data_IF_268151616501
#
_entry.id   IF_268151616501
#
_cell.length_a   1.000
_cell.length_b   1.000
_cell.length_c   1.000
_cell.angle_alpha   90.00
_cell.angle_beta   90.00
_cell.angle_gamma   90.00
#
_symmetry.space_group_name_H-M   'P 1'
#
loop_
_entity.id
_entity.type
_entity.pdbx_description
1 polymer ?
#
# COMPACT_ATOMS: atom_id res chain seq x y z
N UNK A 1 28.46 21.58 -31.78
CA UNK A 1 28.41 20.28 -30.84
C UNK A 1 26.99 20.03 -31.75
N UNK A 2 26.80 19.46 -33.16
CA UNK A 2 25.29 19.44 -33.39
C UNK A 2 24.85 18.77 -32.69
N UNK A 3 23.12 18.85 -32.41
CA UNK A 3 22.48 17.90 -32.01
C UNK A 3 21.61 17.04 -32.47
N UNK A 4 20.93 16.21 -31.57
CA UNK A 4 20.18 14.84 -32.83
C UNK A 4 19.97 15.10 -33.98
N UNK A 5 20.00 14.55 -34.36
CA UNK A 5 19.20 14.41 -35.92
C UNK A 5 17.73 14.35 -35.96
N UNK A 6 16.92 15.20 -36.75
CA UNK A 6 15.59 15.45 -37.05
C UNK A 6 14.53 13.81 -37.44
N UNK A 7 15.66 12.69 -37.68
CA UNK A 7 15.42 11.45 -37.88
C UNK A 7 15.17 10.76 -35.72
N UNK A 8 16.26 11.23 -35.36
CA UNK A 8 16.32 10.46 -34.33
C UNK A 8 15.21 11.08 -33.13
N UNK A 9 15.28 12.54 -33.94
CA UNK A 9 14.12 13.76 -32.46
C UNK A 9 12.74 12.68 -32.69
N UNK A 10 11.81 12.43 -33.83
CA UNK A 10 11.22 11.52 -34.38
C UNK A 10 10.98 10.48 -33.74
N UNK A 11 12.04 9.64 -33.70
CA UNK A 11 11.99 8.41 -33.16
C UNK A 11 11.99 8.39 -32.06
N UNK A 12 12.41 9.79 -30.87
CA UNK A 12 12.25 9.74 -29.48
C UNK A 12 11.21 10.08 -28.87
N UNK A 13 10.32 10.84 -30.30
CA UNK A 13 8.52 11.57 -30.14
C UNK A 13 7.64 10.69 -29.70
N UNK A 14 8.19 9.35 -30.93
CA UNK A 14 6.88 8.12 -30.59
C UNK A 14 7.45 7.27 -29.23
N UNK A 15 8.16 7.27 -29.08
CA UNK A 15 8.67 6.52 -28.10
C UNK A 15 8.27 7.16 -26.52
N UNK A 16 8.45 8.84 -26.63
CA UNK A 16 7.75 9.20 -25.76
C UNK A 16 6.06 9.07 -25.33
N UNK A 17 5.56 9.38 -26.81
CA UNK A 17 4.14 9.57 -26.75
C UNK A 17 3.66 8.15 -26.43
N UNK A 18 4.10 7.09 -26.32
CA UNK A 18 3.55 5.61 -26.45
C UNK A 18 4.04 5.13 -25.29
N UNK A 19 4.45 6.19 -23.97
CA UNK A 19 5.06 5.65 -22.88
C UNK A 19 4.26 5.55 -21.74
N UNK A 20 4.06 5.09 -20.83
CA UNK A 20 3.16 5.28 -19.60
C UNK A 20 3.88 6.73 -18.95
N UNK A 21 3.04 7.36 -18.16
CA UNK A 21 3.04 8.72 -17.52
C UNK A 21 4.11 8.63 -16.77
N UNK A 22 4.25 7.57 -15.76
CA UNK A 22 5.24 7.34 -14.66
C UNK A 22 6.61 7.23 -15.36
N UNK A 23 6.51 6.95 -16.64
CA UNK A 23 8.06 6.55 -17.31
C UNK A 23 8.43 8.19 -17.96
N UNK A 24 7.30 8.91 -18.56
CA UNK A 24 7.75 10.37 -19.08
C UNK A 24 8.49 11.35 -17.88
N UNK A 25 7.01 11.11 -16.29
CA UNK A 25 7.90 11.40 -15.43
C UNK A 25 9.53 11.48 -14.82
N UNK A 26 9.87 9.86 -14.92
CA UNK A 26 11.16 9.60 -14.58
C UNK A 26 12.04 10.04 -15.40
N UNK A 27 11.65 10.03 -16.60
CA UNK A 27 12.67 10.40 -18.15
C UNK A 27 12.98 12.10 -17.74
N UNK A 28 12.00 13.24 -17.37
CA UNK A 28 12.01 14.28 -17.33
C UNK A 28 13.05 14.79 -15.76
N UNK A 29 12.76 14.12 -15.13
CA UNK A 29 13.99 14.20 -13.86
C UNK A 29 14.91 13.69 -14.20
N UNK A 30 15.13 12.87 -14.91
CA UNK A 30 16.74 12.14 -15.64
C UNK A 30 16.88 13.82 -16.31
N UNK A 31 16.24 13.91 -17.10
CA UNK A 31 16.69 15.06 -17.77
C UNK A 31 17.22 15.91 -17.30
N UNK A 32 16.34 16.65 -16.47
CA UNK A 32 16.80 17.86 -15.68
C UNK A 32 17.83 17.82 -14.67
N UNK A 33 18.55 16.74 -14.16
CA UNK A 33 19.61 16.41 -13.40
C UNK A 33 20.58 16.28 -14.53
N UNK A 34 20.77 16.36 -15.86
CA UNK A 34 21.23 16.32 -16.91
C UNK A 34 21.72 17.79 -17.48
N UNK A 35 21.86 18.70 -16.23
CA UNK A 35 21.36 20.30 -17.09
C UNK A 35 22.25 20.87 -18.12
N UNK A 36 23.59 20.52 -17.90
CA UNK A 36 24.33 20.80 -18.37
C UNK A 36 24.87 20.69 -20.06
N UNK A 37 24.41 19.30 -20.62
CA UNK A 37 24.14 18.53 -21.97
C UNK A 37 23.65 19.34 -23.24
N UNK A 38 24.40 20.30 -23.83
CA UNK A 38 23.82 20.73 -25.09
C UNK A 38 23.10 19.86 -26.20
N UNK A 39 23.20 18.74 -26.27
CA UNK A 39 23.73 17.41 -27.32
C UNK A 39 22.14 17.43 -26.44
N UNK A 40 21.94 17.13 -25.71
CA UNK A 40 20.14 16.64 -25.23
C UNK A 40 19.08 17.71 -25.30
N UNK A 41 19.40 18.87 -25.66
CA UNK A 41 18.72 20.31 -25.37
C UNK A 41 16.79 19.98 -26.23
N UNK A 42 17.39 19.24 -27.22
CA UNK A 42 16.04 19.17 -27.96
C UNK A 42 15.23 17.98 -27.70
N UNK A 43 15.72 17.27 -27.12
CA UNK A 43 14.88 15.87 -26.06
C UNK A 43 14.66 16.23 -25.01
N UNK A 44 15.07 17.24 -24.37
CA UNK A 44 14.57 17.61 -23.38
C UNK A 44 13.35 18.27 -23.12
N UNK A 45 13.40 19.41 -24.18
CA UNK A 45 12.20 20.28 -24.66
C UNK A 45 11.14 19.49 -25.24
N UNK A 46 11.34 18.44 -25.88
CA UNK A 46 10.19 17.31 -26.64
C UNK A 46 9.80 16.54 -25.75
N UNK A 47 10.71 16.36 -24.48
CA UNK A 47 9.75 15.72 -22.85
C UNK A 47 9.46 17.05 -22.15
N UNK A 48 9.73 17.97 -21.79
CA UNK A 48 9.16 19.21 -21.17
C UNK A 48 7.74 19.76 -22.15
N UNK A 49 7.37 19.26 -23.51
CA UNK A 49 6.02 19.41 -23.96
C UNK A 49 5.28 18.42 -23.54
N UNK A 50 6.03 17.30 -23.80
CA UNK A 50 4.76 16.13 -23.72
C UNK A 50 4.38 15.69 -22.23
N UNK A 51 5.32 16.46 -21.06
CA UNK A 51 5.03 16.81 -19.66
C UNK A 51 3.81 17.39 -19.32
N UNK A 52 4.40 18.53 -19.70
CA UNK A 52 3.40 19.78 -20.08
C UNK A 52 1.83 19.72 -20.21
N UNK A 53 1.50 18.45 -21.45
CA UNK A 53 0.55 17.79 -22.74
C UNK A 53 -0.53 17.00 -21.63
N UNK A 54 0.50 16.14 -20.83
CA UNK A 54 -0.10 15.50 -20.20
C UNK A 54 -0.59 15.59 -18.65
N UNK A 55 0.37 16.75 -18.21
CA UNK A 55 -0.33 17.91 -17.05
C UNK A 55 -1.47 18.24 -17.36
N UNK A 56 -1.65 18.57 -18.71
CA UNK A 56 -3.01 19.41 -19.10
C UNK A 56 -4.14 18.13 -19.11
N UNK A 57 -3.75 17.74 -20.03
CA UNK A 57 -3.99 16.03 -19.85
C UNK A 57 -4.83 16.01 -18.73
N UNK A 58 -4.48 15.75 -17.47
CA UNK A 58 -4.63 14.70 -16.31
C UNK A 58 -5.46 16.19 -15.17
N UNK A 59 -5.23 17.54 -15.71
CA UNK A 59 -5.82 18.46 -15.06
C UNK A 59 -7.53 18.70 -15.63
N UNK A 60 -7.38 18.66 -16.86
CA UNK A 60 -8.95 18.21 -17.29
C UNK A 60 -9.49 17.50 -17.58
N UNK A 61 -9.23 16.40 -17.26
CA UNK A 61 -9.57 14.48 -17.06
C UNK A 61 -9.27 14.17 -16.19
N UNK A 62 -9.21 14.96 -14.71
CA UNK A 62 -9.03 14.35 -13.24
C UNK A 62 -10.19 14.02 -13.00
N UNK A 63 -10.93 14.00 -13.11
CA UNK A 63 -12.47 13.43 -12.71
C UNK A 63 -12.85 11.67 -12.90
N UNK A 64 -12.06 12.10 -14.13
CA UNK A 64 -11.79 10.14 -14.66
C UNK A 64 -10.76 9.31 -14.77
N UNK A 65 -9.59 10.12 -14.21
CA UNK A 65 -8.48 9.78 -14.83
C UNK A 65 -8.13 8.47 -13.86
N UNK A 66 -8.25 8.70 -12.77
CA UNK A 66 -8.07 7.71 -11.76
C UNK A 66 -8.85 6.23 -12.24
N UNK A 67 -9.78 6.41 -13.27
CA UNK A 67 -10.47 5.18 -13.44
C UNK A 67 -10.02 4.72 -14.82
N UNK A 68 -8.91 5.41 -15.02
CA UNK A 68 -8.39 4.87 -16.31
C UNK A 68 -6.98 4.08 -15.94
N UNK A 69 -6.54 3.05 -15.66
CA UNK A 69 -5.76 3.00 -15.12
C UNK A 69 -5.70 1.36 -14.70
N UNK A 70 -4.49 0.51 -15.21
CA UNK A 70 -4.74 -0.69 -15.92
C UNK A 70 -4.76 -1.75 -14.50
N UNK A 71 -5.39 -2.46 -14.87
CA UNK A 71 -5.23 -3.93 -13.69
C UNK A 71 -6.10 -3.20 -12.23
N UNK A 72 -7.17 -2.52 -12.44
CA UNK A 72 -7.94 -2.49 -11.55
C UNK A 72 -8.97 -3.56 -11.21
N UNK A 73 -9.81 -4.20 -10.16
CA UNK A 73 -10.53 -5.40 -9.88
C UNK A 73 -11.90 -4.99 -10.74
N UNK A 74 -12.08 -6.46 -11.09
CA UNK A 74 -13.25 -6.11 -12.42
C UNK A 74 -14.91 -5.57 -11.47
N UNK A 75 -14.37 -5.38 -10.48
CA UNK A 75 -15.69 -5.15 -9.22
C UNK A 75 -15.70 -3.27 -9.45
N UNK A 76 -15.16 -2.81 -9.53
CA UNK A 76 -14.60 -1.36 -9.72
C UNK A 76 -15.28 -0.91 -10.65
N UNK A 77 -15.45 0.65 -11.18
CA UNK A 77 -15.11 0.83 -12.26
C UNK A 77 -14.20 1.40 -12.89
N UNK A 78 -13.85 0.63 -14.07
CA UNK A 78 -12.34 1.12 -14.91
C UNK A 78 -12.43 1.21 -16.01
N UNK A 79 -11.78 1.87 -16.91
CA UNK A 79 -11.94 1.89 -18.28
C UNK A 79 -10.20 1.55 -18.73
N UNK A 80 -10.34 1.00 -20.23
CA UNK A 80 -8.90 0.67 -20.69
C UNK A 80 -7.90 2.11 -20.20
N UNK A 81 -6.40 2.59 -19.70
CA UNK A 81 -5.56 3.53 -19.91
C UNK A 81 -5.75 4.44 -21.14
N UNK A 82 -5.83 3.83 -22.41
CA UNK A 82 -5.51 4.55 -23.83
C UNK A 82 -7.12 5.24 -23.64
N UNK A 83 -8.05 5.04 -22.97
CA UNK A 83 -9.57 6.27 -23.33
C UNK A 83 -9.25 7.56 -22.68
N UNK A 84 -8.28 8.16 -21.88
CA UNK A 84 -7.57 9.35 -21.71
C UNK A 84 -6.68 9.49 -22.91
N UNK A 85 -5.73 8.93 -23.29
CA UNK A 85 -5.33 9.53 -24.48
C UNK A 85 -6.17 9.85 -25.76
N UNK A 86 -7.26 8.85 -26.12
CA UNK A 86 -7.99 9.35 -27.13
C UNK A 86 -8.90 10.43 -26.82
N UNK A 87 -9.77 10.40 -25.78
CA UNK A 87 -10.25 11.35 -25.54
C UNK A 87 -9.57 12.80 -25.66
N UNK A 88 -8.09 12.70 -25.10
CA UNK A 88 -7.33 14.02 -25.56
C UNK A 88 -7.07 14.42 -26.76
N UNK A 89 -6.68 13.52 -27.29
CA UNK A 89 -6.19 13.60 -28.64
C UNK A 89 -7.86 14.29 -29.51
N UNK A 90 -8.72 13.83 -29.16
CA UNK A 90 -9.93 14.32 -29.77
C UNK A 90 -9.94 15.77 -29.50
N UNK A 91 -10.56 15.98 -28.41
CA UNK A 91 -10.40 17.33 -27.47
C UNK A 91 -9.01 18.08 -28.69
N UNK A 92 -7.77 18.35 -28.81
CA UNK A 92 -7.34 18.82 -29.06
C UNK A 92 -7.35 18.89 -31.00
N UNK A 93 -7.84 18.08 -31.27
CA UNK A 93 -8.04 18.07 -32.34
C UNK A 93 -9.73 19.40 -33.01
N UNK A 94 -10.37 18.32 -32.14
CA UNK A 94 -12.06 19.29 -32.16
C UNK A 94 -11.87 20.91 -31.31
N UNK A 95 -11.65 21.08 -30.24
CA UNK A 95 -11.81 21.91 -29.40
C UNK A 95 -10.25 22.69 -29.31
N UNK A 96 -9.46 23.26 -30.31
CA UNK A 96 -7.84 23.52 -30.29
C UNK A 96 -7.80 25.14 -28.86
N UNK A 97 -8.93 26.01 -29.30
CA UNK A 97 -8.94 27.01 -28.27
C UNK A 97 -9.38 27.02 -26.82
N UNK A 98 -10.47 26.33 -26.75
CA UNK A 98 -10.62 25.91 -25.72
C UNK A 98 -9.73 25.12 -24.82
N UNK A 99 -8.79 24.59 -25.42
CA UNK A 99 -7.19 23.55 -25.17
C UNK A 99 -6.55 24.73 -24.56
N UNK A 100 -6.08 25.85 -25.37
CA UNK A 100 -5.44 26.82 -25.19
C UNK A 100 -5.80 27.81 -24.25
N UNK A 101 -7.40 27.70 -23.90
CA UNK A 101 -7.94 28.51 -22.18
C UNK A 101 -7.59 27.92 -21.31
N UNK A 102 -7.61 26.48 -21.45
CA UNK A 102 -7.55 25.49 -20.14
C UNK A 102 -6.01 25.52 -20.33
N UNK A 103 -5.14 25.60 -21.11
CA UNK A 103 -3.26 25.59 -20.78
C UNK A 103 -3.11 26.96 -19.49
N UNK A 104 -3.50 28.34 -20.36
CA UNK A 104 -3.42 29.55 -19.54
C UNK A 104 -3.96 29.14 -18.27
N UNK A 105 -5.48 28.73 -18.32
CA UNK A 105 -5.60 28.81 -16.67
C UNK A 105 -5.26 27.87 -15.85
N UNK A 106 -4.46 26.61 -16.37
CA UNK A 106 -3.43 25.90 -15.37
C UNK A 106 -2.26 26.53 -15.15
N UNK A 107 -1.72 27.36 -15.29
CA UNK A 107 -0.39 28.11 -15.01
C UNK A 107 -0.71 28.95 -13.98
N UNK A 108 -1.37 29.26 -13.73
CA UNK A 108 -2.07 30.43 -12.54
C UNK A 108 -3.06 29.79 -11.62
N UNK A 109 -3.30 28.24 -11.81
CA UNK A 109 -4.22 27.96 -11.15
C UNK A 109 -4.29 27.32 -9.53
N UNK A 110 -4.63 27.74 -8.47
CA UNK A 110 -4.69 27.65 -7.10
C UNK A 110 -6.04 27.14 -7.24
N UNK A 111 -5.65 25.73 -5.89
CA UNK A 111 -7.02 24.81 -5.65
C UNK A 111 -8.01 26.34 -5.12
N UNK A 112 -9.20 26.27 -4.55
CA UNK A 112 -10.26 26.83 -4.29
C UNK A 112 -10.69 28.97 -4.56
N UNK A 113 -9.04 29.13 -5.22
CA UNK A 113 -9.47 30.46 -5.35
C UNK A 113 -9.74 30.91 -6.65
N UNK A 114 -9.13 29.50 -7.89
CA UNK A 114 -9.37 29.87 -9.29
C UNK A 114 -10.40 28.99 -9.34
N UNK A 115 -11.15 29.62 -10.86
CA UNK A 115 -12.17 29.01 -11.69
C UNK A 115 -11.66 27.69 -12.54
N UNK A 116 -12.63 26.37 -12.29
CA UNK A 116 -12.27 25.43 -13.09
C UNK A 116 -12.85 24.91 -14.26
N UNK A 117 -13.88 26.34 -14.86
CA UNK A 117 -14.62 26.23 -16.18
C UNK A 117 -14.01 26.07 -16.93
N UNK A 118 -12.72 26.68 -17.53
CA UNK A 118 -12.41 26.19 -18.35
C UNK A 118 -11.53 24.47 -19.09
N UNK A 119 -11.73 24.09 -17.50
CA UNK A 119 -11.29 22.44 -17.99
C UNK A 119 -13.04 21.71 -17.80
N UNK A 120 -13.60 22.00 -17.13
CA UNK A 120 -15.42 21.90 -17.52
C UNK A 120 -15.61 22.08 -18.46
N UNK A 121 -16.16 22.65 -19.28
CA UNK A 121 -16.08 22.99 -20.38
C UNK A 121 -15.61 22.16 -21.54
N UNK A 122 -13.96 21.58 -21.10
CA UNK A 122 -13.87 20.26 -22.44
C UNK A 122 -14.06 18.98 -21.89
N UNK A 123 -14.85 19.04 -20.48
CA UNK A 123 -15.21 17.84 -20.14
C UNK A 123 -16.30 17.46 -21.15
N UNK A 124 -16.84 18.71 -20.91
CA UNK A 124 -18.40 18.39 -21.50
C UNK A 124 -18.33 18.70 -22.93
N UNK A 125 -17.60 19.04 -23.85
CA UNK A 125 -17.53 18.75 -24.92
C UNK A 125 -16.89 17.59 -24.98
N UNK A 126 -16.17 16.40 -24.58
CA UNK A 126 -15.65 15.25 -24.67
C UNK A 126 -16.45 14.58 -24.63
N UNK A 127 -18.09 14.66 -23.41
CA UNK A 127 -19.14 14.38 -23.20
C UNK A 127 -19.95 13.86 -24.67
N UNK A 128 -19.80 14.80 -25.04
CA UNK A 128 -21.01 15.32 -26.74
C UNK A 128 -20.13 14.83 -27.66
N UNK A 129 -18.79 14.81 -27.77
CA UNK A 129 -17.90 13.99 -28.81
C UNK A 129 -17.98 12.63 -28.59
N UNK A 130 -18.34 11.98 -27.43
CA UNK A 130 -18.22 10.75 -27.37
C UNK A 130 -19.89 10.46 -27.45
N UNK A 131 -20.64 10.60 -27.23
CA UNK A 131 -22.23 10.49 -27.20
C UNK A 131 -22.50 10.46 -29.05
N UNK A 132 -21.89 11.52 -29.84
CA UNK A 132 -21.62 11.40 -31.23
C UNK A 132 -20.68 10.76 -31.62
N UNK A 133 -19.62 10.33 -31.12
CA UNK A 133 -18.77 9.40 -31.52
C UNK A 133 -17.60 10.04 -32.55
N UNK A 134 -17.96 11.32 -32.92
CA UNK A 134 -17.17 12.24 -33.63
C UNK A 134 -16.27 13.07 -33.02
N UNK A 135 -14.89 13.13 -33.21
CA UNK A 135 -14.22 13.24 -34.46
C UNK A 135 -13.55 11.46 -34.21
N UNK A 136 -13.06 10.79 -34.91
CA UNK A 136 -12.67 9.01 -34.59
C UNK A 136 -12.14 8.56 -33.85
N UNK A 137 -11.76 9.63 -33.44
CA UNK A 137 -10.93 9.12 -31.45
C UNK A 137 -11.83 9.22 -30.45
N UNK A 138 -13.04 9.73 -30.58
CA UNK A 138 -14.14 9.59 -29.79
C UNK A 138 -14.59 8.00 -30.26
N UNK A 139 -14.89 7.60 -30.90
CA UNK A 139 -15.51 6.60 -31.88
C UNK A 139 -14.50 5.26 -31.11
N UNK A 140 -13.23 5.78 -31.49
CA UNK A 140 -12.53 4.85 -31.03
C UNK A 140 -12.10 4.79 -29.40
N UNK A 141 -12.56 6.09 -28.30
CA UNK A 141 -12.79 5.65 -27.20
C UNK A 141 -14.06 4.76 -26.98
N UNK A 142 -15.03 4.97 -27.07
CA UNK A 142 -16.32 4.71 -26.73
C UNK A 142 -16.09 2.81 -27.18
N UNK A 143 -15.78 2.45 -28.15
CA UNK A 143 -15.43 1.10 -29.06
C UNK A 143 -14.19 0.16 -27.49
N UNK A 144 -13.61 1.02 -27.23
CA UNK A 144 -12.42 0.60 -26.33
C UNK A 144 -13.41 0.19 -25.02
N UNK A 145 -13.99 1.40 -24.85
CA UNK A 145 -14.84 1.33 -23.20
C UNK A 145 -16.04 0.02 -23.42
N UNK A 146 -16.24 -0.04 -24.31
CA UNK A 146 -17.39 -1.33 -24.49
C UNK A 146 -16.83 -2.86 -24.60
N UNK A 147 -15.22 -2.67 -25.46
CA UNK A 147 -14.82 -3.93 -25.62
C UNK A 147 -14.40 -4.53 -24.18
N UNK A 148 -14.12 -3.43 -23.11
CA UNK A 148 -13.62 -4.01 -22.11
C UNK A 148 -14.86 -4.51 -20.92
N UNK A 149 -16.29 -3.94 -21.50
CA UNK A 149 -17.23 -3.60 -20.26
C UNK A 149 -18.93 -3.86 -21.12
N UNK A 150 -19.45 -4.47 -21.14
CA UNK A 150 -20.71 -4.49 -21.96
C UNK A 150 -21.49 -2.92 -21.48
N UNK A 151 -21.43 -2.00 -22.39
CA UNK A 151 -22.42 -0.34 -21.91
C UNK A 151 -21.31 0.22 -21.49
N UNK A 152 -20.00 -0.21 -21.62
CA UNK A 152 -18.49 0.61 -21.40
C UNK A 152 -18.47 2.66 -21.74
N UNK A 153 -18.96 2.41 -22.94
CA UNK A 153 -18.91 3.82 -23.37
C UNK A 153 -20.02 4.58 -23.10
N UNK A 154 -21.26 4.25 -22.24
CA UNK A 154 -22.61 4.92 -21.95
C UNK A 154 -21.70 5.12 -20.24
N UNK A 155 -21.73 3.94 -19.84
CA UNK A 155 -21.16 4.29 -18.11
C UNK A 155 -19.80 5.66 -18.27
N UNK A 156 -18.56 5.42 -19.48
CA UNK A 156 -17.89 6.22 -19.63
C UNK A 156 -18.33 7.70 -19.50
N UNK A 157 -19.90 8.17 -20.76
CA UNK A 157 -20.07 9.31 -20.61
C UNK A 157 -21.07 9.93 -19.98
N UNK A 158 -21.65 8.97 -18.84
CA UNK A 158 -22.17 9.18 -17.36
C UNK A 158 -21.34 9.33 -16.16
N UNK A 159 -19.99 9.18 -16.53
CA UNK A 159 -18.62 9.66 -15.58
C UNK A 159 -18.31 11.12 -16.35
N UNK A 160 -18.28 11.63 -17.69
CA UNK A 160 -18.24 12.41 -17.67
C UNK A 160 -19.38 13.48 -17.62
N UNK A 161 -20.37 13.09 -17.51
CA UNK A 161 -21.50 14.42 -16.96
C UNK A 161 -21.30 14.61 -15.21
N UNK A 162 -20.70 13.35 -14.47
CA UNK A 162 -20.56 14.11 -13.18
C UNK A 162 -19.51 14.98 -12.94
N UNK A 163 -18.39 14.69 -13.94
CA UNK A 163 -17.17 15.45 -13.90
C UNK A 163 -16.93 16.47 -13.09
N UNK A 164 -17.85 18.05 -13.39
CA UNK A 164 -17.69 19.08 -12.92
C UNK A 164 -18.05 18.72 -10.72
N UNK A 165 -18.92 17.86 -10.67
CA UNK A 165 -19.18 17.71 -9.61
C UNK A 165 -18.16 17.14 -8.88
N UNK A 166 -17.57 15.96 -9.36
CA UNK A 166 -16.63 15.46 -8.97
C UNK A 166 -15.11 16.10 -8.71
N UNK A 167 -15.09 17.01 -9.90
CA UNK A 167 -13.62 17.76 -9.30
C UNK A 167 -13.94 18.59 -8.34
N UNK A 168 -15.13 19.57 -7.94
CA UNK A 168 -14.90 20.28 -6.95
C UNK A 168 -15.10 19.39 -5.47
N UNK A 169 -15.74 18.17 -5.20
CA UNK A 169 -16.29 17.51 -4.20
C UNK A 169 -14.66 16.89 -4.32
N UNK A 170 -13.62 16.13 -5.04
CA UNK A 170 -12.15 16.09 -5.14
C UNK A 170 -11.59 17.07 -4.20
N UNK A 171 -11.98 18.50 -4.20
CA UNK A 171 -10.83 19.72 -3.65
C UNK A 171 -10.98 19.60 -1.95
N UNK A 172 -12.33 18.68 -1.44
CA UNK A 172 -13.07 18.61 -0.28
C UNK A 172 -12.64 17.75 -0.11
N UNK A 173 -12.26 16.21 -0.55
CA UNK A 173 -12.21 15.30 0.44
C UNK A 173 -11.53 15.33 1.53
N UNK A 174 -10.24 15.72 1.43
CA UNK A 174 -9.32 15.18 2.59
C UNK A 174 -9.88 15.97 3.57
N UNK A 175 -10.67 16.93 3.75
CA UNK A 175 -11.69 17.78 4.71
C UNK A 175 -13.16 16.77 5.09
N UNK A 176 -13.61 16.21 4.21
CA UNK A 176 -14.45 15.37 4.45
C UNK A 176 -13.99 13.93 5.11
N UNK A 177 -12.87 13.58 5.19
CA UNK A 177 -12.49 11.73 5.05
C UNK A 177 -11.27 12.37 6.54
N UNK A 178 -11.10 13.29 7.11
CA UNK A 178 -10.33 13.55 8.14
C UNK A 178 -10.91 14.20 9.38
N UNK A 179 -12.22 14.61 9.26
CA UNK A 179 -13.31 14.76 10.85
C UNK A 179 -14.49 15.21 9.77
N UNK A 180 -15.56 14.29 9.84
CA UNK A 180 -16.77 14.80 9.19
C UNK A 180 -17.74 15.39 10.57
N UNK A 181 -17.69 17.06 10.58
CA UNK A 181 -18.71 17.93 11.15
C UNK A 181 -20.14 17.93 10.30
N UNK A 182 -20.77 18.28 11.16
CA UNK A 182 -22.73 18.55 9.91
C UNK A 182 -22.42 19.59 9.25
N UNK A 183 -21.50 20.28 9.14
CA UNK A 183 -20.97 21.18 7.72
C UNK A 183 -20.46 20.27 7.08
N UNK A 184 -19.48 19.98 7.21
CA UNK A 184 -19.15 19.12 6.06
C UNK A 184 -19.90 18.08 5.32
N UNK A 185 -20.51 17.49 6.37
CA UNK A 185 -21.65 16.39 6.08
C UNK A 185 -22.83 17.10 5.29
N UNK A 186 -23.42 17.99 5.29
CA UNK A 186 -24.36 18.91 4.70
C UNK A 186 -23.73 18.87 3.66
N UNK A 187 -22.38 19.31 3.45
CA UNK A 187 -21.68 19.75 1.48
C UNK A 187 -21.29 18.37 0.70
N UNK A 188 -21.40 17.27 1.42
CA UNK A 188 -21.36 16.07 0.94
C UNK A 188 -22.48 15.56 0.03
N UNK A 189 -23.90 16.14 1.22
CA UNK A 189 -25.41 15.52 1.03
C UNK A 189 -25.15 16.35 -0.24
N UNK A 190 -24.86 17.49 -0.26
CA UNK A 190 -25.67 18.80 -1.75
C UNK A 190 -24.85 17.99 -2.85
N UNK A 191 -23.14 17.83 -2.94
CA UNK A 191 -22.54 17.53 -4.13
C UNK A 191 -23.26 16.17 -4.34
N UNK A 192 -23.69 15.10 -3.78
CA UNK A 192 -24.26 13.81 -3.73
C UNK A 192 -26.05 14.10 -4.70
N UNK A 193 -26.79 15.25 -4.15
CA UNK A 193 -27.94 15.52 -4.44
C UNK A 193 -27.48 15.97 -5.84
N UNK A 194 -26.53 16.84 -6.47
CA UNK A 194 -26.40 17.73 -7.60
C UNK A 194 -26.11 16.28 -8.62
N UNK A 195 -25.79 15.51 -8.01
CA UNK A 195 -25.34 14.27 -8.75
C UNK A 195 -26.42 13.51 -9.22
N UNK A 196 -27.14 13.35 -8.11
CA UNK A 196 -28.71 12.21 -8.39
C UNK A 196 -29.67 13.10 -9.49
N UNK A 197 -29.42 14.76 -9.60
CA UNK A 197 -30.31 15.52 -10.33
C UNK A 197 -30.07 14.73 -11.64
N UNK A 198 -28.45 14.70 -12.01
CA UNK A 198 -28.49 14.34 -13.30
C UNK A 198 -28.75 13.00 -13.88
N UNK A 199 -28.77 11.91 -13.30
CA UNK A 199 -29.35 10.40 -13.32
C UNK A 199 -29.98 10.05 -12.38
N UNK A 200 -31.17 9.03 -12.30
CA UNK A 200 -31.67 8.11 -11.15
C UNK A 200 -30.31 7.32 -10.21
N UNK A 201 -29.70 6.39 -11.18
CA UNK A 201 -28.63 5.90 -10.86
C UNK A 201 -27.01 6.76 -10.65
N UNK A 202 -26.87 7.94 -10.76
CA UNK A 202 -25.61 8.19 -10.37
C UNK A 202 -25.21 8.43 -9.49
N UNK A 203 -25.77 7.93 -7.96
CA UNK A 203 -25.46 7.38 -6.86
C UNK A 203 -24.32 6.85 -6.36
N UNK A 204 -24.15 5.39 -6.78
CA UNK A 204 -23.37 4.66 -7.12
C UNK A 204 -21.59 5.10 -7.60
N UNK A 205 -22.37 5.77 -8.84
CA UNK A 205 -21.51 6.00 -9.89
C UNK A 205 -20.28 7.29 -9.12
N UNK A 206 -21.10 7.88 -8.27
CA UNK A 206 -20.46 9.18 -7.85
C UNK A 206 -19.61 9.00 -6.89
N UNK A 207 -20.20 7.97 -5.84
CA UNK A 207 -18.83 7.17 -4.91
C UNK A 207 -17.51 6.52 -5.46
N UNK A 208 -17.78 5.65 -6.19
CA UNK A 208 -16.89 5.27 -7.40
C UNK A 208 -15.68 6.31 -7.55
N UNK A 209 -16.12 6.77 -8.16
CA UNK A 209 -15.48 8.21 -8.90
C UNK A 209 -14.61 9.12 -7.89
N UNK A 210 -15.64 8.85 -7.01
CA UNK A 210 -14.68 10.00 -5.76
C UNK A 210 -13.82 8.89 -4.65
N UNK A 211 -14.27 7.53 -4.76
CA UNK A 211 -13.30 6.10 -4.47
C UNK A 211 -12.08 6.21 -4.74
N UNK A 212 -11.95 6.46 -6.13
CA UNK A 212 -10.69 6.87 -6.85
C UNK A 212 -9.85 7.48 -6.66
N UNK A 213 -10.34 8.90 -6.28
CA UNK A 213 -9.37 9.55 -5.71
C UNK A 213 -8.43 9.35 -4.87
N UNK A 214 -9.00 8.79 -4.07
CA UNK A 214 -8.66 8.24 -2.25
C UNK A 214 -7.53 7.47 -2.35
N UNK A 215 -6.25 7.43 -1.78
CA UNK A 215 -5.45 7.33 -1.41
C UNK A 215 -5.63 5.17 -0.49
N UNK A 216 -6.49 5.41 -0.16
CA UNK A 216 -7.73 4.36 0.65
C UNK A 216 -9.29 4.39 0.47
N UNK A 217 -9.41 3.68 -1.12
CA UNK A 217 -10.20 3.85 -1.48
C UNK A 217 -11.99 3.41 -0.72
N UNK A 218 -11.40 2.66 0.30
CA UNK A 218 -12.37 1.72 0.90
C UNK A 218 -13.14 3.06 2.50
N UNK A 219 -11.94 4.09 2.52
CA UNK A 219 -12.48 5.09 3.41
C UNK A 219 -13.66 5.94 2.80
N UNK A 220 -14.02 5.59 1.17
CA UNK A 220 -15.70 6.36 0.58
C UNK A 220 -16.20 5.98 1.88
N UNK A 221 -16.33 4.73 2.51
CA UNK A 221 -17.95 4.75 3.16
C UNK A 221 -17.83 5.47 4.61
N UNK A 222 -16.87 6.35 4.93
CA UNK A 222 -17.17 7.57 5.74
C UNK A 222 -17.95 8.54 5.38
N UNK A 223 -18.01 8.96 3.65
CA UNK A 223 -18.53 9.87 3.08
C UNK A 223 -19.66 9.35 2.74
N UNK A 224 -20.66 7.83 2.37
CA UNK A 224 -21.38 7.47 2.10
C UNK A 224 -22.48 7.51 3.82
N UNK A 225 -21.77 7.47 4.51
CA UNK A 225 -22.47 7.49 6.22
C UNK A 225 -22.55 8.45 6.57
N UNK A 226 -22.01 9.75 6.06
CA UNK A 226 -22.22 11.34 6.20
C UNK A 226 -23.27 11.13 5.38
N UNK A 227 -23.60 11.23 4.26
CA UNK A 227 -24.56 11.20 3.10
C UNK A 227 -25.82 10.59 3.56
N UNK A 228 -26.01 9.40 4.15
CA UNK A 228 -26.81 8.80 4.52
C UNK A 228 -27.26 8.48 6.25
N UNK A 229 -26.69 10.08 6.82
CA UNK A 229 -26.84 10.24 8.45
C UNK A 229 -26.76 8.95 8.97
N UNK A 230 -25.48 7.93 8.82
CA UNK A 230 -24.82 7.65 9.78
C UNK A 230 -25.84 5.89 9.78
N UNK A 231 -26.09 5.20 8.23
CA UNK A 231 -27.21 4.45 8.28
C UNK A 231 -26.96 3.07 8.81
N UNK A 232 -28.13 2.06 9.31
CA UNK A 232 -28.21 0.97 10.10
C UNK A 232 -27.73 0.41 9.10
N UNK A 233 -27.19 -0.88 9.35
CA UNK A 233 -27.09 -1.89 8.26
C UNK A 233 -28.22 -2.86 7.42
N UNK A 234 -28.79 -2.72 7.83
CA UNK A 234 -30.26 -3.25 7.36
C UNK A 234 -30.76 -2.27 6.28
N UNK A 235 -30.50 -0.52 6.32
CA UNK A 235 -30.99 0.26 5.20
C UNK A 235 -29.87 -0.07 4.84
N UNK A 236 -28.69 0.23 5.11
CA UNK A 236 -27.59 -0.03 3.73
C UNK A 236 -27.79 -0.67 2.98
N UNK A 237 -27.72 -2.34 3.33
CA UNK A 237 -27.84 -3.39 2.91
C UNK A 237 -28.86 -3.49 1.64
N UNK A 238 -30.18 -2.83 1.98
CA UNK A 238 -31.01 -2.92 1.34
C UNK A 238 -31.21 -1.82 -0.10
N UNK A 239 -30.12 -1.32 0.10
CA UNK A 239 -29.86 -0.31 -0.76
C UNK A 239 -28.79 -0.56 -2.14
N UNK A 240 -28.65 0.39 -3.30
CA UNK A 240 -27.23 0.23 -4.12
C UNK A 240 -25.88 0.65 -3.04
N UNK A 241 -25.98 1.10 -2.35
CA UNK A 241 -24.68 1.49 -1.75
C UNK A 241 -23.92 0.07 -1.07
N UNK A 242 -24.33 -0.98 -0.74
CA UNK A 242 -24.59 -2.39 -0.44
C UNK A 242 -22.67 -2.39 -0.55
N UNK A 243 -22.99 -2.59 -1.63
CA UNK A 243 -21.80 -2.74 -2.41
C UNK A 243 -20.50 -2.53 -2.01
N UNK A 244 -20.41 -1.34 -1.29
CA UNK A 244 -19.37 -0.71 -1.08
C UNK A 244 -18.38 -1.53 0.13
N UNK A 245 -19.41 -1.89 1.15
CA UNK A 245 -19.43 -2.48 2.36
C UNK A 245 -19.21 -3.80 2.20
N UNK A 246 -20.04 -4.56 1.58
CA UNK A 246 -19.60 -5.99 1.05
C UNK A 246 -18.15 -6.32 0.11
N UNK A 247 -17.94 -5.28 -0.47
CA UNK A 247 -16.36 -5.55 -1.00
C UNK A 247 -15.34 -5.07 -0.12
N UNK A 248 -15.31 -4.47 0.91
CA UNK A 248 -14.18 -4.28 1.50
C UNK A 248 -14.46 -5.31 2.83
N UNK A 249 -15.64 -5.98 2.94
CA UNK A 249 -15.54 -7.20 3.81
C UNK A 249 -14.90 -8.35 3.08
N UNK A 250 -14.85 -8.47 1.85
CA UNK A 250 -14.82 -9.20 0.82
C UNK A 250 -12.84 -9.12 0.85
N UNK A 251 -12.44 -7.58 0.50
CA UNK A 251 -11.29 -7.71 0.60
C UNK A 251 -10.73 -7.85 2.15
N UNK A 252 -11.13 -7.88 3.00
CA UNK A 252 -10.75 -8.15 4.71
C UNK A 252 -10.66 -10.14 4.51
N UNK A 253 -11.63 -10.60 3.76
CA UNK A 253 -11.61 -11.74 4.00
C UNK A 253 -10.23 -12.60 2.96
N UNK A 254 -10.25 -12.25 2.01
CA UNK A 254 -8.92 -11.93 1.07
C UNK A 254 -7.64 -12.06 1.40
N UNK A 255 -7.59 -11.12 2.14
CA UNK A 255 -6.20 -10.12 3.70
C UNK A 255 -6.23 -11.21 4.41
N UNK A 256 -6.87 -11.94 5.10
CA UNK A 256 -6.91 -12.36 6.16
C UNK A 256 -6.11 -13.64 5.75
N UNK A 257 -6.11 -14.46 4.53
CA UNK A 257 -5.68 -15.09 3.53
C UNK A 257 -4.09 -15.00 3.30
N UNK A 258 -4.01 -13.64 3.06
CA UNK A 258 -2.38 -13.68 2.96
C UNK A 258 -1.60 -13.99 4.62
N UNK A 259 -1.94 -13.08 5.25
CA UNK A 259 -1.60 -13.29 6.82
C UNK A 259 -1.59 -14.85 6.99
N UNK A 260 -2.21 -15.71 6.62
CA UNK A 260 -1.83 -17.16 6.88
C UNK A 260 -1.46 -17.87 5.72
N UNK A 261 -0.78 -17.18 5.01
CA UNK A 261 0.06 -18.32 4.10
C UNK A 261 1.56 -17.63 3.69
N UNK A 262 1.46 -16.27 4.15
CA UNK A 262 2.84 -15.40 4.28
C UNK A 262 3.98 -16.67 4.28
N UNK A 263 5.11 -16.52 3.20
CA UNK A 263 6.43 -17.27 3.60
C UNK A 263 7.45 -16.71 5.03
N UNK A 264 7.37 -17.95 5.59
CA UNK A 264 8.35 -17.28 6.84
C UNK A 264 9.97 -17.78 6.43
N UNK A 265 10.04 -17.85 4.82
CA UNK A 265 11.29 -17.53 4.40
C UNK A 265 11.61 -17.23 3.45
N UNK A 266 10.78 -15.54 3.36
CA UNK A 266 10.69 -14.72 2.59
C UNK A 266 11.29 -13.30 3.36
N UNK A 267 12.39 -13.77 4.14
CA UNK A 267 13.68 -12.41 5.28
C UNK A 267 12.64 -11.71 5.51
N UNK A 268 12.74 -10.71 6.56
CA UNK A 268 12.39 -9.49 7.60
C UNK A 268 11.39 -8.51 6.62
N UNK A 269 11.23 -8.73 4.84
CA UNK A 269 10.48 -8.25 3.70
C UNK A 269 9.24 -8.68 4.06
N UNK A 270 8.88 -10.25 3.78
CA UNK A 270 7.66 -11.06 4.18
C UNK A 270 7.13 -10.51 5.57
N UNK A 271 8.17 -10.09 6.76
CA UNK A 271 7.54 -9.96 7.76
C UNK A 271 7.04 -9.04 7.92
N UNK A 272 7.66 -7.67 6.93
CA UNK A 272 7.08 -6.54 7.48
C UNK A 272 5.60 -6.33 6.48
N UNK A 273 5.57 -6.84 5.54
CA UNK A 273 4.58 -7.05 3.94
C UNK A 273 3.37 -7.65 4.93
N UNK A 274 3.72 -8.81 5.91
CA UNK A 274 2.48 -9.27 6.15
C UNK A 274 1.95 -8.34 7.57
N UNK A 275 2.93 -7.80 8.50
CA UNK A 275 2.41 -6.79 9.19
C UNK A 275 1.78 -5.63 8.73
N UNK A 276 1.81 -5.47 7.38
CA UNK A 276 1.50 -3.68 6.78
C UNK A 276 -0.21 -4.71 6.63
N UNK A 277 -0.22 -5.54 5.99
CA UNK A 277 -1.61 -6.68 5.76
C UNK A 277 -2.39 -7.08 7.17
N UNK A 278 -1.84 -7.10 8.21
CA UNK A 278 -2.81 -7.35 9.40
C UNK A 278 -3.07 -5.51 9.66
N UNK A 279 -2.39 -4.55 9.93
CA UNK A 279 -2.91 -3.52 9.94
C UNK A 279 -3.72 -2.52 9.31
N UNK A 280 -3.78 -3.35 7.93
CA UNK A 280 -4.68 -2.88 6.21
C UNK A 280 -5.80 -3.48 7.10
N UNK A 281 -5.90 -4.50 7.55
CA UNK A 281 -7.27 -5.62 7.83
C UNK A 281 -7.95 -4.57 9.43
N UNK A 282 -6.93 -4.15 10.04
CA UNK A 282 -7.12 -3.19 11.54
C UNK A 282 -8.17 -2.17 10.76
N UNK A 283 -7.74 -1.42 10.24
CA UNK A 283 -8.39 0.04 9.50
C UNK A 283 -9.87 -0.55 9.04
N UNK A 284 -9.45 -1.10 7.91
CA UNK A 284 -10.40 -1.51 6.94
C UNK A 284 -11.76 -2.00 8.30
N UNK A 285 -11.40 -3.09 9.13
CA UNK A 285 -12.64 -3.36 9.49
C UNK A 285 -13.11 -2.29 11.21
N UNK A 286 -12.12 -1.54 11.35
CA UNK A 286 -12.82 -0.04 11.93
C UNK A 286 -13.07 0.67 11.30
N UNK A 287 -13.17 1.01 10.32
CA UNK A 287 -13.77 1.76 8.86
C UNK A 287 -15.34 0.99 8.90
N UNK A 288 -16.05 0.09 8.77
CA UNK A 288 -17.13 -0.68 8.70
C UNK A 288 -17.66 0.04 10.38
N UNK A 289 -17.33 -0.43 11.40
CA UNK A 289 -17.79 -0.24 12.76
C UNK A 289 -17.81 0.72 12.95
N UNK A 290 -16.84 1.71 12.29
CA UNK A 290 -17.35 3.62 12.46
C UNK A 290 -18.23 4.12 11.55
N UNK A 291 -18.54 3.54 10.02
CA UNK A 291 -19.07 4.40 9.33
C UNK A 291 -20.98 3.44 9.22
N UNK A 292 -20.80 2.27 10.03
CA UNK A 292 -22.25 1.61 9.89
C UNK A 292 -23.01 1.14 10.95
N UNK A 293 -24.11 1.51 11.57
CA UNK A 293 -24.71 0.97 12.93
C UNK A 293 -25.29 -0.50 12.40
N UNK A 294 -23.83 -1.70 12.65
CA UNK A 294 -24.16 -2.73 12.66
C UNK A 294 -24.51 -3.07 13.98
N UNK A 295 -25.39 -4.50 13.68
CA UNK A 295 -26.16 -5.17 14.51
C UNK A 295 -25.03 -6.05 15.44
N UNK A 296 -25.53 -6.89 16.37
CA UNK A 296 -25.03 -7.48 17.10
C UNK A 296 -24.59 -8.85 16.89
N UNK A 297 -25.74 -9.53 16.49
CA UNK A 297 -25.80 -10.78 15.76
C UNK A 297 -26.29 -10.91 13.89
N UNK A 298 -25.79 -11.92 13.34
CA UNK A 298 -26.46 -11.89 11.73
C UNK A 298 -25.63 -11.27 10.98
N UNK A 299 -25.95 -11.33 9.97
CA UNK A 299 -25.56 -10.17 9.11
C UNK A 299 -24.01 -9.92 9.16
N UNK A 300 -23.91 -8.54 8.13
CA UNK A 300 -23.01 -7.83 8.27
C UNK A 300 -22.38 -7.69 9.41
N UNK A 301 -22.99 -7.15 10.58
CA UNK A 301 -21.75 -7.36 12.07
C UNK A 301 -21.49 -8.58 12.69
N UNK A 302 -22.13 -9.75 12.34
CA UNK A 302 -21.88 -11.01 12.71
C UNK A 302 -20.24 -11.25 11.86
N UNK A 303 -20.35 -10.99 10.38
CA UNK A 303 -19.44 -11.30 9.49
C UNK A 303 -18.48 -10.33 9.79
N UNK A 304 -18.45 -9.21 10.69
CA UNK A 304 -16.87 -8.02 10.94
C UNK A 304 -16.72 -8.95 12.17
N UNK A 305 -17.38 -9.88 13.22
CA UNK A 305 -16.73 -9.83 14.80
C UNK A 305 -16.58 -11.28 14.01
N UNK A 306 -16.88 -12.25 12.84
CA UNK A 306 -15.98 -12.89 12.87
C UNK A 306 -14.49 -12.86 11.93
N UNK A 307 -14.45 -12.19 11.17
CA UNK A 307 -13.26 -11.17 10.67
C UNK A 307 -12.27 -10.91 11.84
N UNK A 308 -12.47 -10.04 13.13
CA UNK A 308 -11.83 -9.63 13.73
C UNK A 308 -11.20 -10.56 14.75
N UNK A 309 -12.10 -11.71 14.60
CA UNK A 309 -12.01 -13.44 15.78
C UNK A 309 -10.96 -13.82 14.72
N UNK A 310 -10.96 -13.62 13.58
CA UNK A 310 -10.55 -14.42 12.53
C UNK A 310 -8.89 -13.92 12.35
N UNK A 311 -8.80 -12.56 12.29
CA UNK A 311 -7.82 -11.65 12.74
C UNK A 311 -6.57 -11.99 13.54
N UNK A 312 -7.16 -12.22 14.75
CA UNK A 312 -6.74 -12.35 16.18
C UNK A 312 -6.03 -13.73 16.10
N UNK A 313 -6.99 -14.56 15.78
CA UNK A 313 -6.75 -15.76 15.64
C UNK A 313 -5.83 -16.08 14.99
N UNK A 314 -5.23 -15.41 13.69
CA UNK A 314 -4.42 -15.45 12.49
C UNK A 314 -2.97 -15.40 13.14
N UNK A 315 -3.05 -14.37 13.41
CA UNK A 315 -2.13 -13.65 14.29
C UNK A 315 -1.15 -14.45 16.13
N UNK A 316 -2.67 -14.58 16.39
CA UNK A 316 -2.09 -15.80 17.22
C UNK A 316 -1.23 -17.36 16.88
N UNK A 317 -1.87 -17.61 15.82
CA UNK A 317 -1.38 -18.71 15.65
C UNK A 317 0.13 -18.33 15.11
N UNK A 318 0.34 -17.59 14.09
CA UNK A 318 1.87 -17.29 14.35
C UNK A 318 2.87 -16.47 14.97
N UNK A 319 1.76 -16.11 16.21
CA UNK A 319 3.78 -15.66 17.65
C UNK A 319 3.50 -17.45 18.41
N UNK A 320 2.55 -18.59 17.99
CA UNK A 320 2.97 -19.59 18.48
C UNK A 320 3.46 -20.46 18.38
N UNK A 321 3.87 -19.82 16.99
CA UNK A 321 5.07 -20.56 16.21
C UNK A 321 6.65 -20.22 16.39
N UNK A 322 6.41 -19.16 17.04
CA UNK A 322 7.81 -18.11 17.66
C UNK A 322 8.33 -19.04 18.06
N UNK A 323 8.36 -19.65 19.40
CA UNK A 323 9.34 -20.59 19.83
C UNK A 323 9.99 -21.79 19.45
N UNK A 324 9.15 -22.46 18.36
CA UNK A 324 9.84 -23.54 17.58
C UNK A 324 10.33 -23.18 16.16
N UNK A 325 10.45 -22.12 15.88
CA UNK A 325 11.28 -20.96 14.98
C UNK A 325 12.38 -20.54 15.71
N UNK A 326 12.56 -19.91 16.64
CA UNK A 326 13.57 -19.23 17.93
C UNK A 326 14.35 -20.88 18.40
N UNK A 327 13.97 -21.53 18.48
CA UNK A 327 14.71 -23.24 18.73
C UNK A 327 15.30 -23.74 18.00
N UNK A 328 14.90 -23.43 16.55
CA UNK A 328 15.29 -23.73 15.68
C UNK A 328 16.72 -22.94 15.08
N UNK A 329 16.84 -22.21 15.07
CA UNK A 329 18.16 -20.96 15.05
C UNK A 329 18.94 -21.11 16.09
N UNK A 330 18.40 -21.51 17.21
CA UNK A 330 19.37 -21.20 18.72
C UNK A 330 19.16 -22.22 19.21
N UNK A 331 19.84 -23.49 18.35
CA UNK A 331 19.74 -25.00 19.20
C UNK A 331 19.99 -25.26 20.74
N UNK A 332 19.36 -25.82 21.50
CA UNK A 332 19.93 -26.34 22.50
C UNK A 332 19.77 -28.00 22.52
N UNK A 333 20.26 -28.40 23.65
CA UNK A 333 20.46 -29.66 24.50
C UNK A 333 20.36 -29.88 25.23
N UNK A 334 19.30 -30.73 25.99
CA UNK A 334 19.54 -31.44 27.62
C UNK A 334 20.85 -31.71 28.24
N UNK A 335 21.32 -31.81 29.17
CA UNK A 335 22.38 -31.66 29.78
C UNK A 335 22.51 -32.17 31.29
N UNK A 336 22.54 -33.08 31.50
CA UNK A 336 22.47 -33.96 33.17
C UNK A 336 23.70 -33.21 33.83
N UNK A 337 22.94 -32.02 34.41
CA UNK A 337 24.32 -31.40 35.51
C UNK A 337 24.12 -31.75 37.13
N UNK A 338 24.63 -32.32 37.57
CA UNK A 338 24.58 -32.97 38.85
C UNK A 338 22.37 -33.76 39.32
N UNK A 339 22.05 -33.04 39.92
CA UNK A 339 20.53 -33.10 39.97
C UNK A 339 19.35 -32.85 39.13
N UNK A 340 19.73 -31.66 37.93
CA UNK A 340 18.97 -31.14 37.37
C UNK A 340 19.50 -31.11 35.93
N UNK A 341 18.08 -30.73 35.23
CA UNK A 341 18.50 -30.74 33.76
C UNK A 341 18.84 -29.62 33.23
N UNK A 342 20.21 -29.03 32.48
CA UNK A 342 20.38 -27.73 32.31
C UNK A 342 20.43 -27.39 30.48
N UNK A 343 19.84 -26.65 29.81
CA UNK A 343 19.62 -26.72 28.27
C UNK A 343 21.00 -25.66 28.13
N UNK A 344 21.57 -26.10 27.24
CA UNK A 344 23.16 -26.03 26.65
C UNK A 344 23.25 -25.70 25.49
N UNK A 345 23.73 -24.44 24.83
CA UNK A 345 23.81 -24.50 23.29
C UNK A 345 24.46 -25.53 23.15
N UNK A 346 23.99 -25.46 21.72
CA UNK A 346 24.62 -27.13 20.37
C UNK A 346 25.73 -25.89 19.14
N UNK A 347 27.04 -25.80 19.90
CA UNK A 347 27.80 -25.80 18.84
C UNK A 347 28.50 -26.63 17.74
N UNK A 348 27.51 -27.55 16.98
CA UNK A 348 28.15 -28.70 16.46
C UNK A 348 28.69 -28.41 14.88
N UNK A 349 27.97 -27.26 14.38
CA UNK A 349 28.07 -26.68 13.27
C UNK A 349 27.45 -25.09 13.55
N UNK A 350 27.95 -24.82 12.34
CA UNK A 350 27.61 -22.85 12.00
C UNK A 350 25.62 -23.22 11.85
N UNK A 351 25.14 -21.80 12.17
CA UNK A 351 23.89 -21.25 12.37
C UNK A 351 23.17 -21.82 10.89
N UNK A 352 22.34 -22.06 10.91
CA UNK A 352 21.51 -22.90 9.78
C UNK A 352 20.54 -21.66 9.28
N UNK A 353 21.17 -21.44 7.84
CA UNK A 353 20.73 -20.12 7.35
C UNK A 353 19.22 -20.01 7.07
N UNK A 354 18.43 -20.91 6.66
CA UNK A 354 16.84 -21.29 6.61
C UNK A 354 16.00 -21.22 8.30
N UNK A 355 16.73 -21.84 9.05
CA UNK A 355 16.41 -21.27 10.13
C UNK A 355 16.44 -20.09 11.17
N UNK A 356 17.92 -19.15 10.30
CA UNK A 356 17.72 -17.93 10.69
C UNK A 356 17.10 -16.91 10.40
N UNK A 357 16.75 -17.28 8.95
CA UNK A 357 15.89 -16.64 8.17
C UNK A 357 14.28 -16.67 8.62
N UNK A 358 13.84 -17.74 9.37
CA UNK A 358 12.60 -18.10 9.91
C UNK A 358 12.23 -17.31 10.88
N UNK A 359 13.48 -17.22 11.55
CA UNK A 359 13.57 -16.43 12.90
C UNK A 359 13.15 -15.00 12.56
N UNK A 360 14.28 -14.47 12.05
CA UNK A 360 13.81 -12.86 11.56
C UNK A 360 12.72 -12.62 10.79
N UNK A 361 12.04 -13.51 10.16
CA UNK A 361 10.68 -13.25 9.07
C UNK A 361 9.84 -12.81 10.05
N UNK A 362 9.91 -14.09 11.12
CA UNK A 362 8.87 -14.32 12.42
C UNK A 362 8.80 -12.75 13.21
N UNK A 363 10.07 -12.49 13.60
CA UNK A 363 10.10 -11.22 14.69
C UNK A 363 9.86 -10.26 13.84
N UNK A 364 10.08 -10.25 12.84
CA UNK A 364 10.01 -9.14 12.01
C UNK A 364 8.43 -8.56 12.05
N UNK A 365 7.74 -9.77 11.29
CA UNK A 365 6.17 -9.61 12.07
C UNK A 365 5.96 -9.11 13.13
N UNK A 366 5.93 -9.97 14.03
CA UNK A 366 5.89 -9.63 15.68
C UNK A 366 6.04 -8.09 16.27
N UNK A 367 7.07 -7.14 15.38
CA UNK A 367 7.47 -6.18 15.55
C UNK A 367 6.38 -5.14 14.73
N UNK A 368 6.20 -5.72 13.27
CA UNK A 368 5.44 -4.64 12.98
C UNK A 368 3.87 -4.40 12.84
N UNK A 369 3.46 -5.98 13.78
CA UNK A 369 1.88 -5.82 14.08
C UNK A 369 1.35 -4.76 15.56
N UNK A 370 2.80 -4.13 16.62
CA UNK A 370 2.87 -3.70 17.46
C UNK A 370 1.79 -2.71 17.54
N UNK A 371 1.38 -1.76 16.09
CA UNK A 371 0.43 -0.36 16.47
C UNK A 371 -0.66 -1.23 16.60
N UNK A 372 -0.98 -2.66 15.46
CA UNK A 372 -2.54 -2.98 15.52
C UNK A 372 -2.76 -3.64 16.66
N UNK A 373 -1.94 -4.01 17.65
CA UNK A 373 -2.36 -5.54 18.44
C UNK A 373 -3.42 -4.87 19.30
N UNK A 374 -4.01 -3.79 19.70
CA UNK A 374 -4.63 -3.29 21.11
C UNK A 374 -6.15 -3.79 20.15
N UNK A 375 -6.04 -2.79 19.11
CA UNK A 375 -7.55 -3.06 18.15
C UNK A 375 -8.04 -4.51 17.50
N UNK A 376 -6.92 -5.03 17.11
CA UNK A 376 -7.30 -5.91 16.46
C UNK A 376 -6.94 -7.42 17.84
N UNK A 377 -7.03 -7.12 18.95
CA UNK A 377 -6.79 -7.90 20.20
C UNK A 377 -6.27 -8.88 20.62
N UNK A 378 -4.78 -9.22 19.70
CA UNK A 378 -3.96 -9.71 20.16
C UNK A 378 -3.01 -9.34 20.79
N UNK A 379 -3.15 -8.14 21.95
CA UNK A 379 -2.25 -7.40 22.19
C UNK A 379 -1.52 -8.63 23.65
N UNK A 380 -2.09 -9.28 24.44
CA UNK A 380 -1.79 -9.72 25.41
C UNK A 380 -1.13 -11.13 24.78
N UNK A 381 -1.53 -11.73 23.66
CA UNK A 381 -1.22 -12.72 23.61
C UNK A 381 0.57 -12.80 22.62
N UNK A 382 0.55 -11.31 22.18
CA UNK A 382 1.82 -10.62 21.48
C UNK A 382 2.86 -10.55 22.67
N UNK A 383 2.58 -9.89 24.16
CA UNK A 383 3.31 -9.21 25.07
C UNK A 383 4.09 -10.18 25.25
N UNK A 384 2.97 -11.66 25.60
CA UNK A 384 3.60 -13.05 26.75
C UNK A 384 4.33 -13.71 25.04
N UNK A 385 4.45 -13.67 24.37
CA UNK A 385 5.18 -14.06 23.27
C UNK A 385 6.45 -13.37 23.66
N UNK A 386 6.03 -12.23 23.08
CA UNK A 386 7.94 -11.37 23.44
C UNK A 386 8.66 -11.46 24.85
N UNK A 387 7.99 -11.55 25.70
CA UNK A 387 8.28 -11.63 27.19
C UNK A 387 9.17 -12.83 27.38
N UNK A 388 8.28 -14.14 26.54
CA UNK A 388 8.84 -15.95 26.67
C UNK A 388 10.21 -15.59 25.45
N UNK A 389 10.17 -15.28 24.24
CA UNK A 389 11.55 -15.19 23.43
C UNK A 389 12.46 -14.66 23.95
N UNK A 390 12.34 -13.77 24.69
CA UNK A 390 13.13 -12.51 25.51
C UNK A 390 13.95 -13.75 26.55
N UNK A 391 13.03 -13.84 27.21
CA UNK A 391 14.34 -15.03 28.09
C UNK A 391 14.41 -16.10 27.64
N UNK A 392 14.05 -16.61 26.41
CA UNK A 392 14.76 -17.91 25.59
C UNK A 392 15.93 -17.73 25.20
N UNK A 393 15.80 -15.79 24.79
CA UNK A 393 17.24 -15.47 23.65
C UNK A 393 18.24 -15.40 25.47
N UNK A 394 17.70 -14.42 26.17
CA UNK A 394 18.41 -14.03 27.48
C UNK A 394 19.34 -15.49 28.10
N UNK A 395 18.39 -16.42 28.08
CA UNK A 395 19.04 -17.98 29.14
C UNK A 395 20.19 -18.41 28.31
N UNK A 396 19.49 -18.34 26.56
CA UNK A 396 20.82 -19.12 25.44
C UNK A 396 21.81 -18.30 25.81
N UNK A 397 21.92 -16.99 25.54
CA UNK A 397 23.13 -16.04 25.82
C UNK A 397 23.91 -16.15 26.84
N UNK A 398 22.99 -16.72 27.96
CA UNK A 398 23.73 -16.58 29.26
C UNK A 398 24.77 -18.15 29.40
N UNK A 399 24.09 -19.46 28.59
CA UNK A 399 24.59 -20.34 28.73
C UNK A 399 25.65 -20.48 27.97
N UNK A 400 25.60 -19.70 26.50
CA UNK A 400 26.45 -19.33 25.46
C UNK A 400 28.11 -19.25 26.16
N UNK A 401 27.98 -18.18 27.29
CA UNK A 401 29.08 -17.43 27.61
C UNK A 401 29.09 -18.07 28.54
N UNK A 402 28.75 -18.40 29.60
CA UNK A 402 29.16 -19.40 30.26
C UNK A 402 30.42 -20.83 29.61
N UNK A 403 29.90 -21.35 28.89
CA UNK A 403 30.55 -22.50 28.15
C UNK A 403 31.80 -21.65 27.55
N UNK A 404 31.66 -20.60 26.77
CA UNK A 404 33.29 -19.56 26.35
C UNK A 404 34.33 -19.83 27.56
N UNK A 405 33.62 -18.96 28.39
CA UNK A 405 34.67 -18.73 29.21
C UNK A 405 35.04 -19.93 30.38
N UNK A 406 34.38 -21.07 30.11
CA UNK A 406 35.23 -22.37 30.56
C UNK A 406 35.68 -23.00 29.43
N UNK A 407 35.24 -22.71 28.56
CA UNK A 407 36.98 -23.37 27.29
C UNK A 407 35.80 -24.84 27.33
N UNK A 408 34.46 -25.01 26.85
CA UNK A 408 33.82 -26.52 26.81
C UNK A 408 33.49 -25.94 25.64
N UNK A 409 33.83 -25.00 24.67
CA UNK A 409 33.14 -24.88 23.03
C UNK A 409 34.52 -25.31 22.25
N UNK A 410 34.38 -26.16 20.95
CA UNK A 410 35.13 -26.69 20.85
C UNK A 410 35.55 -25.48 19.36
N UNK A 411 35.10 -24.96 19.22
CA UNK A 411 35.07 -23.64 17.65
C UNK A 411 34.66 -22.16 18.25
N UNK A 412 35.56 -21.11 18.70
CA UNK A 412 34.87 -20.28 19.40
C UNK A 412 33.94 -19.61 17.89
N UNK A 413 34.70 -19.99 17.12
CA UNK A 413 34.03 -18.78 15.43
C UNK A 413 32.31 -19.35 15.25
N UNK A 414 31.78 -20.64 15.77
CA UNK A 414 30.81 -21.29 15.41
C UNK A 414 30.03 -20.66 16.46
N UNK A 415 30.31 -20.80 18.04
CA UNK A 415 29.63 -19.66 19.11
C UNK A 415 29.44 -18.27 18.93
N UNK A 416 30.45 -17.49 18.25
CA UNK A 416 30.54 -16.09 17.66
C UNK A 416 28.82 -15.88 16.80
N UNK A 417 29.01 -16.95 16.06
CA UNK A 417 28.13 -17.17 15.00
C UNK A 417 26.59 -17.24 15.72
N UNK A 418 26.09 -17.85 16.49
CA UNK A 418 24.92 -17.89 17.15
C UNK A 418 24.81 -17.10 17.80
N UNK A 419 25.96 -16.40 18.97
CA UNK A 419 25.70 -15.29 19.75
C UNK A 419 25.11 -14.30 18.71
N UNK A 420 26.10 -13.91 17.81
CA UNK A 420 25.55 -12.71 16.43
C UNK A 420 23.75 -12.95 16.17
N UNK A 421 23.43 -14.42 15.76
CA UNK A 421 22.17 -14.45 15.63
C UNK A 421 21.04 -14.31 16.87
N UNK A 422 21.30 -14.43 17.65
CA UNK A 422 20.93 -14.59 19.14
C UNK A 422 20.74 -12.31 19.48
N UNK A 423 21.90 -12.30 18.99
CA UNK A 423 21.93 -10.58 19.19
C UNK A 423 21.03 -10.08 18.15
N UNK A 424 21.24 -10.62 16.96
CA UNK A 424 20.04 -9.85 16.04
C UNK A 424 18.64 -9.98 16.49
N UNK A 425 18.17 -10.93 16.56
CA UNK A 425 17.17 -11.67 17.30
C UNK A 425 16.59 -10.41 18.18
N UNK A 426 17.47 -10.18 19.43
CA UNK A 426 16.88 -9.63 20.31
C UNK A 426 16.84 -8.12 19.88
N UNK A 427 17.63 -7.80 19.05
CA UNK A 427 17.60 -6.09 18.24
C UNK A 427 16.41 -6.12 17.89
N UNK A 428 15.75 -7.06 16.79
CA UNK A 428 14.47 -7.20 16.87
C UNK A 428 13.15 -7.02 17.12
N UNK A 429 13.68 -7.90 18.78
CA UNK A 429 12.30 -8.34 19.46
C UNK A 429 12.00 -7.10 20.38
N UNK A 430 13.15 -6.90 21.03
CA UNK A 430 13.08 -5.43 21.89
C UNK A 430 13.37 -4.05 21.30
N UNK A 431 14.96 -3.72 21.35
CA UNK A 431 15.20 -2.57 20.62
C UNK A 431 16.82 -2.72 20.31
N UNK A 432 17.42 -2.02 19.38
CA UNK A 432 18.82 -2.06 19.24
C UNK A 432 19.74 -2.29 20.26
N UNK A 433 19.93 -1.28 21.51
CA UNK A 433 20.83 -1.71 22.73
C UNK A 433 21.03 -3.03 23.09
N UNK A 434 19.84 -3.80 23.16
CA UNK A 434 19.54 -5.64 23.47
C UNK A 434 20.28 -5.94 22.72
N UNK A 435 20.76 -5.97 21.22
CA UNK A 435 21.73 -6.49 20.74
C UNK A 435 23.12 -6.06 20.73
N UNK A 436 23.37 -5.02 21.30
CA UNK A 436 24.95 -4.34 21.61
C UNK A 436 25.23 -4.52 22.23
N UNK A 437 24.48 -5.17 23.52
CA UNK A 437 24.49 -5.78 24.74
C UNK A 437 25.57 -6.88 24.35
N UNK A 438 24.21 -8.09 23.80
CA UNK A 438 24.92 -9.44 23.70
C UNK A 438 26.43 -9.41 23.01
N UNK A 439 26.21 -8.41 21.74
CA UNK A 439 27.96 -8.27 20.58
C UNK A 439 28.84 -8.34 21.75
N UNK A 440 29.06 -7.30 22.43
CA UNK A 440 29.93 -6.46 23.67
C UNK A 440 30.29 -7.67 24.42
N UNK A 441 29.54 -7.95 25.04
CA UNK A 441 29.58 -9.78 26.04
C UNK A 441 29.99 -10.75 25.73
N UNK A 442 29.68 -11.00 24.11
CA UNK A 442 30.43 -12.00 23.07
C UNK A 442 31.51 -11.85 22.81
N UNK A 443 32.13 -10.76 22.15
CA UNK A 443 33.93 -10.49 22.09
C UNK A 443 34.53 -9.78 23.11
N UNK A 444 34.01 -9.95 24.40
CA UNK A 444 34.51 -9.64 25.64
C UNK A 444 34.97 -11.16 26.06
N UNK A 445 34.07 -12.45 25.83
CA UNK A 445 34.30 -13.45 26.45
C UNK A 445 35.09 -14.14 25.19
N UNK A 446 35.10 -14.03 23.98
CA UNK A 446 36.17 -14.62 22.81
C UNK A 446 37.21 -13.93 23.42
N UNK A 447 37.33 -12.70 23.55
CA UNK A 447 39.06 -12.18 23.58
C UNK A 447 39.71 -12.78 24.63
N UNK A 448 38.69 -13.22 25.82
CA UNK A 448 39.56 -13.36 27.16
C UNK A 448 40.28 -15.14 27.07
N UNK A 449 39.47 -15.44 25.77
CA UNK A 449 40.13 -16.78 25.16
C UNK A 449 41.88 -16.57 24.67
N UNK A 450 42.45 -17.01 25.97
CA UNK A 450 44.01 -16.77 25.57
C UNK A 450 44.47 -17.38 24.14
N UNK A 451 44.94 -17.36 23.22
CA UNK A 451 46.23 -18.73 22.29
C UNK A 451 46.77 -19.49 23.24
N UNK A 452 46.43 -20.75 22.90
CA UNK A 452 47.43 -21.72 23.60
C UNK A 452 48.47 -21.87 22.69
N UNK A 453 49.42 -20.92 22.70
CA UNK A 453 50.69 -20.73 21.95
C UNK A 453 51.36 -19.91 22.92
N UNK A 454 52.31 -20.44 24.15
CA UNK A 454 53.28 -20.43 24.60
C UNK A 454 53.61 -20.77 25.94
N UNK A 455 53.49 -22.39 25.89
CA UNK A 455 53.91 -23.41 26.86
C UNK A 455 54.24 -24.49 26.12
N UNK A 456 54.74 -24.65 25.20
CA UNK A 456 55.92 -24.93 24.65
C UNK A 456 57.29 -24.59 23.77
N UNK A 457 57.83 -24.13 24.77
CA UNK A 457 59.23 -23.40 24.16
C UNK A 457 59.91 -23.02 25.30
N UNK A 458 61.08 -24.05 25.54
CA UNK A 458 62.23 -24.21 27.18
C UNK A 458 61.80 -24.14 28.32
#
# INVERSE_FOLDING_TARGET
>A
MPGLSDRKIEIVRHLVESAPDKVVGGLQNALAAASGDSVLAGVRRLVETEVADRRLRNAVLSPIAPLCVAGIDKDHISFPPRVLALIWHGLKASCPAEVVRAERALADYRPDESSAEPFDILVTAAADALREREPRDFGAAADLADASRAGGAELLLSCLALAPIIREATLRLPDWISRTTEERAAAARLAYKDAVVISDDAGPRFFEMLAAQLAEPWTILRIVSAVMDHPTEHYLAASEFSVFAERLMDEIDKNLGKVVSFDLSGGAQAGRDAGAVVELITLQIAEIENSVELGKEGGWGGRVQKQKKSLAGVVEGRLRECDKVIGAALPSHAVRVARAMKSLPRFTGPPEEIAVTRAVTLLTFIESVRSSANYGGFASSRTKTVEKIGETIDDYVEEALSLIREGEVADPEIARAFLTVAADCSTLLRDPRSGDVIRRRATAALGAIKPAADSAAA
#
